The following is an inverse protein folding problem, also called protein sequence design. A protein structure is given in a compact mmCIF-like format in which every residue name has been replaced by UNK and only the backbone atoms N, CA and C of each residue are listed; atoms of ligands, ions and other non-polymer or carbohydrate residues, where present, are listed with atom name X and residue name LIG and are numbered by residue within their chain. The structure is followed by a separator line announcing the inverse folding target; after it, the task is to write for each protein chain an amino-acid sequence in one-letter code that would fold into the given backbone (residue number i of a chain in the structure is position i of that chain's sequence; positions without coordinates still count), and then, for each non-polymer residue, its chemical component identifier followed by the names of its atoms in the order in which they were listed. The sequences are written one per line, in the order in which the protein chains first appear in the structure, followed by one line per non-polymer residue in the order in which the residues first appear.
data_IF_050192992261
#
_entry.id   IF_050192992261
#
_cell.length_a   1.000
_cell.length_b   1.000
_cell.length_c   1.000
_cell.angle_alpha   90.00
_cell.angle_beta   90.00
_cell.angle_gamma   90.00
#
_symmetry.space_group_name_H-M   'P 1'
#
loop_
_entity.id
_entity.type
_entity.pdbx_description
1 polymer ?
#
# COMPACT_ATOMS: atom_id res chain seq x y z
N UNK A 1 17.98 -17.29 5.31
CA UNK A 1 18.79 -16.40 6.06
C UNK A 1 20.45 -16.37 6.38
N UNK A 2 20.76 -15.10 5.43
CA UNK A 2 21.97 -14.87 5.39
C UNK A 2 22.20 -13.08 5.88
N UNK A 3 21.30 -12.27 6.47
CA UNK A 3 21.39 -11.47 7.11
C UNK A 3 22.27 -11.34 8.32
N UNK A 4 22.23 -12.28 9.19
CA UNK A 4 22.37 -12.64 10.72
C UNK A 4 24.07 -13.06 10.51
N UNK A 5 24.49 -13.91 9.75
CA UNK A 5 25.83 -14.44 9.18
C UNK A 5 26.64 -13.35 8.13
N UNK A 6 25.71 -12.19 7.37
CA UNK A 6 26.98 -11.22 7.14
C UNK A 6 27.03 -10.30 8.71
N UNK A 7 26.07 -9.66 9.26
CA UNK A 7 26.18 -9.19 10.78
C UNK A 7 27.87 -9.83 11.79
N UNK A 8 27.49 -11.08 11.60
CA UNK A 8 28.62 -11.71 12.46
C UNK A 8 30.22 -12.10 11.79
N UNK A 9 30.03 -11.35 10.27
CA UNK A 9 31.57 -11.04 9.63
C UNK A 9 31.59 -9.82 10.01
N UNK A 10 30.58 -8.64 10.06
CA UNK A 10 31.09 -7.50 10.51
C UNK A 10 31.94 -7.84 11.83
N UNK A 11 31.15 -8.24 12.62
CA UNK A 11 31.69 -8.35 13.77
C UNK A 11 33.34 -8.46 14.19
N UNK A 12 33.43 -10.31 13.41
CA UNK A 12 34.52 -10.57 13.32
C UNK A 12 35.83 -9.89 12.94
N UNK A 13 35.58 -9.14 11.73
CA UNK A 13 36.50 -8.20 10.74
C UNK A 13 36.61 -6.84 11.79
N UNK A 14 36.04 -6.26 12.51
CA UNK A 14 35.75 -5.44 13.34
C UNK A 14 37.16 -6.25 14.72
N UNK A 15 36.52 -6.90 15.28
CA UNK A 15 37.42 -7.54 16.68
C UNK A 15 39.15 -7.96 15.93
N UNK A 16 38.96 -8.27 14.22
CA UNK A 16 40.58 -8.50 13.72
C UNK A 16 41.52 -6.62 13.86
N UNK A 17 40.44 -6.06 13.19
CA UNK A 17 40.80 -4.64 13.00
C UNK A 17 41.45 -3.88 14.21
N UNK A 18 40.67 -4.48 15.11
CA UNK A 18 41.26 -3.97 16.51
C UNK A 18 42.34 -4.99 17.23
N UNK A 19 42.54 -6.09 16.76
CA UNK A 19 43.82 -6.60 17.46
C UNK A 19 44.68 -6.19 16.41
N UNK A 20 45.39 -5.86 15.43
CA UNK A 20 45.48 -5.37 14.39
C UNK A 20 45.73 -4.41 13.40
N UNK A 21 45.58 -3.22 14.03
CA UNK A 21 44.89 -1.82 13.37
C UNK A 21 46.39 -1.47 12.13
N UNK A 22 47.21 -2.28 11.94
CA UNK A 22 48.01 -1.80 11.20
C UNK A 22 48.03 -2.28 9.49
N UNK A 23 47.21 -3.31 9.58
CA UNK A 23 46.96 -4.03 8.64
C UNK A 23 45.44 -3.83 7.58
N UNK A 24 46.00 -2.93 6.20
CA UNK A 24 44.71 -2.46 5.54
C UNK A 24 44.26 -3.66 4.84
N UNK A 25 44.81 -4.82 4.99
CA UNK A 25 43.14 -5.63 3.97
C UNK A 25 42.76 -6.10 5.22
N UNK A 26 42.43 -5.88 6.82
CA UNK A 26 41.65 -6.51 6.96
C UNK A 26 40.50 -4.86 7.18
N UNK A 27 40.90 -3.69 7.10
CA UNK A 27 39.99 -2.43 6.75
C UNK A 27 39.47 -2.62 5.32
N UNK A 28 40.05 -3.09 4.52
CA UNK A 28 39.20 -3.60 2.97
C UNK A 28 38.05 -4.76 3.12
N UNK A 29 38.66 -5.87 3.98
CA UNK A 29 37.61 -6.84 3.94
C UNK A 29 36.31 -6.60 4.72
N UNK A 30 36.54 -5.74 5.78
CA UNK A 30 35.29 -4.88 6.50
C UNK A 30 34.76 -4.07 5.55
N UNK A 31 35.04 -3.07 5.02
CA UNK A 31 34.40 -2.42 3.93
C UNK A 31 33.66 -3.41 2.73
N UNK A 32 34.28 -4.57 2.36
CA UNK A 32 33.54 -5.22 1.23
C UNK A 32 32.57 -5.80 2.38
N UNK A 33 32.65 -6.53 3.51
CA UNK A 33 31.43 -7.18 4.04
C UNK A 33 30.50 -6.31 4.55
N UNK A 34 30.62 -4.55 4.45
CA UNK A 34 30.08 -3.94 4.56
C UNK A 34 28.87 -3.31 3.24
N UNK A 35 29.80 -3.66 2.67
CA UNK A 35 28.87 -3.49 0.82
C UNK A 35 28.26 -4.50 0.77
N UNK A 36 28.56 -5.91 1.24
CA UNK A 36 27.19 -7.05 0.89
C UNK A 36 26.36 -6.99 1.68
N UNK A 37 26.45 -6.49 2.83
CA UNK A 37 25.73 -6.47 4.18
C UNK A 37 24.11 -5.22 3.18
N UNK A 38 24.77 -4.10 2.99
CA UNK A 38 23.96 -3.04 2.46
C UNK A 38 23.64 -3.69 0.93
N UNK A 39 24.12 -4.14 0.15
CA UNK A 39 23.90 -4.79 -1.00
C UNK A 39 22.32 -5.62 -1.07
N UNK A 40 22.36 -6.73 0.29
CA UNK A 40 21.56 -7.54 0.38
C UNK A 40 20.39 -7.19 0.72
N UNK A 41 20.37 -5.86 1.92
CA UNK A 41 19.62 -5.38 2.42
C UNK A 41 18.50 -4.73 1.71
N UNK A 42 19.84 -3.33 0.62
CA UNK A 42 19.17 -2.64 -0.20
C UNK A 42 18.32 -3.66 -1.17
N UNK A 43 18.37 -4.80 -1.53
CA UNK A 43 17.72 -5.92 -2.32
C UNK A 43 16.15 -6.21 -2.21
N UNK A 44 16.29 -6.02 -0.69
CA UNK A 44 14.94 -6.80 0.02
C UNK A 44 13.98 -6.54 -0.66
N UNK A 45 12.90 -7.01 -0.95
CA UNK A 45 11.17 -6.79 -1.55
C UNK A 45 10.95 -5.60 -0.28
N UNK A 46 10.99 -6.20 0.99
CA UNK A 46 9.93 -5.31 2.16
C UNK A 46 11.07 -3.58 2.37
N UNK A 47 11.48 -3.52 1.91
CA UNK A 47 12.29 -1.80 1.27
C UNK A 47 10.87 -0.84 0.90
N UNK A 48 10.12 -1.60 0.30
CA UNK A 48 8.92 -0.98 -0.38
C UNK A 48 7.89 -2.11 -0.40
N UNK A 49 7.10 -2.47 0.82
CA UNK A 49 6.43 -3.00 1.03
C UNK A 49 4.16 -2.18 0.94
N UNK A 50 3.91 -2.83 0.09
CA UNK A 50 2.65 -2.36 0.33
C UNK A 50 2.42 -1.75 1.14
N UNK A 51 0.98 -0.53 1.15
CA UNK A 51 0.69 0.22 2.40
C UNK A 51 0.14 -0.53 3.62
N UNK A 52 -0.44 -1.81 3.31
CA UNK A 52 -0.84 -2.57 4.31
C UNK A 52 -0.21 -3.41 4.81
N UNK A 53 1.10 -4.27 4.21
CA UNK A 53 2.03 -4.89 4.91
C UNK A 53 2.68 -3.47 5.59
N UNK A 54 3.15 -2.96 5.49
CA UNK A 54 3.75 -1.55 5.40
C UNK A 54 2.99 -1.07 6.87
N UNK A 55 2.10 -1.43 7.25
CA UNK A 55 1.11 -0.71 8.57
C UNK A 55 1.30 -2.23 9.54
N UNK A 56 1.51 -3.56 8.96
CA UNK A 56 1.34 -4.59 10.11
C UNK A 56 3.12 -4.59 9.93
N UNK A 57 3.97 -4.51 9.63
CA UNK A 57 5.79 -4.45 9.80
C UNK A 57 5.32 -3.14 11.00
N UNK A 58 5.21 -2.45 10.77
CA UNK A 58 4.90 -0.99 12.03
C UNK A 58 4.57 -2.07 13.10
N UNK A 59 3.19 -2.56 13.05
CA UNK A 59 2.51 -2.67 14.55
C UNK A 59 3.44 -3.78 15.17
N UNK A 60 4.02 -4.63 14.29
CA UNK A 60 5.23 -5.43 15.43
C UNK A 60 6.36 -5.10 15.68
N UNK A 61 6.68 -3.74 15.07
CA UNK A 61 8.05 -3.49 14.93
C UNK A 61 8.76 -3.83 14.10
N UNK A 62 8.75 -4.59 13.38
CA UNK A 62 9.41 -5.33 12.47
C UNK A 62 10.73 -4.52 11.35
N UNK A 63 9.69 -2.79 11.16
CA UNK A 63 10.70 -1.87 10.40
C UNK A 63 12.20 -1.83 10.72
N UNK A 64 12.74 -2.07 12.16
CA UNK A 64 13.85 -1.37 12.73
C UNK A 64 14.74 -2.42 12.26
N UNK A 65 14.21 -3.93 11.86
CA UNK A 65 15.32 -5.60 12.05
C UNK A 65 14.91 -5.88 10.13
N UNK A 66 14.51 -5.34 9.69
CA UNK A 66 14.61 -5.36 8.17
C UNK A 66 15.09 -4.15 7.37
N UNK A 67 15.32 -5.33 5.92
CA UNK A 67 16.31 -3.92 4.91
C UNK A 67 17.19 -2.74 5.09
N UNK A 68 16.72 -2.13 4.09
CA UNK A 68 17.11 -0.64 4.31
C UNK A 68 17.42 0.20 5.57
N UNK A 69 16.67 -0.05 6.68
CA UNK A 69 16.30 0.77 7.75
C UNK A 69 17.43 -0.23 8.89
N UNK A 70 17.66 -1.79 8.71
CA UNK A 70 18.49 -2.14 9.34
C UNK A 70 19.74 -1.68 8.75
N UNK A 71 20.03 -1.89 7.59
CA UNK A 71 21.77 -1.33 7.91
C UNK A 71 21.64 0.12 8.25
N UNK A 72 20.95 1.03 7.93
CA UNK A 72 21.31 2.62 8.92
C UNK A 72 21.66 2.11 10.36
N UNK A 73 20.51 1.32 10.84
CA UNK A 73 20.74 1.14 12.27
C UNK A 73 22.22 0.49 12.31
N UNK A 74 22.85 -0.52 11.62
CA UNK A 74 23.83 -0.97 11.87
C UNK A 74 24.94 -0.52 11.52
N UNK A 75 24.64 1.02 10.55
CA UNK A 75 25.76 2.46 10.28
C UNK A 75 25.80 3.02 11.33
N UNK A 76 24.79 3.08 11.82
CA UNK A 76 24.67 3.99 13.09
C UNK A 76 25.04 3.84 14.42
N UNK A 77 25.25 2.20 14.74
CA UNK A 77 25.93 1.41 15.45
C UNK A 77 27.57 1.27 15.68
N UNK A 78 28.02 1.59 14.77
CA UNK A 78 29.50 1.68 14.20
C UNK A 78 29.94 2.83 14.14
N UNK A 79 29.20 4.09 13.61
CA UNK A 79 29.39 5.39 13.43
C UNK A 79 29.58 6.07 15.21
N UNK A 80 28.30 5.75 15.93
CA UNK A 80 28.63 6.06 17.35
C UNK A 80 29.89 5.30 18.03
N UNK A 81 30.86 4.43 17.54
CA UNK A 81 31.90 3.68 18.17
C UNK A 81 32.94 4.20 17.09
N UNK A 82 33.26 4.66 16.17
CA UNK A 82 33.98 4.85 14.99
C UNK A 82 35.90 4.53 15.50
N UNK A 83 35.83 5.08 16.62
CA UNK A 83 37.51 5.75 17.62
C UNK A 83 37.77 4.60 17.84
N UNK A 84 37.09 3.33 18.39
CA UNK A 84 37.37 2.17 19.14
C UNK A 84 36.60 0.76 18.24
N UNK A 85 37.36 0.11 17.38
CA UNK A 85 36.78 -1.01 16.52
C UNK A 85 36.13 -2.00 17.79
N UNK A 86 36.66 -2.15 19.03
CA UNK A 86 36.52 -3.26 19.93
C UNK A 86 34.64 -2.65 20.63
N UNK A 87 35.42 -1.45 20.44
CA UNK A 87 33.14 -1.04 21.39
C UNK A 87 32.62 -0.96 20.28
N UNK A 88 32.60 -0.67 19.03
CA UNK A 88 32.05 -1.03 18.09
C UNK A 88 31.63 -2.25 17.46
N UNK A 89 32.69 -3.05 17.96
CA UNK A 89 32.21 -4.83 17.44
C UNK A 89 31.11 -5.43 19.02
N UNK A 90 31.67 -4.78 19.88
CA UNK A 90 30.57 -4.95 21.50
C UNK A 90 29.33 -4.28 21.19
N UNK A 91 29.18 -3.13 20.56
CA UNK A 91 28.20 -2.58 20.48
C UNK A 91 26.90 -3.36 19.36
N UNK A 92 28.11 -3.89 18.21
CA UNK A 92 27.25 -4.63 16.95
C UNK A 92 26.61 -6.26 17.69
N UNK A 93 27.46 -6.57 18.58
CA UNK A 93 27.01 -7.55 19.32
C UNK A 93 25.83 -7.45 19.74
N UNK A 94 25.76 -6.68 20.63
CA UNK A 94 24.65 -6.02 21.24
C UNK A 94 23.74 -6.25 20.26
N UNK A 95 23.80 -5.31 19.19
CA UNK A 95 22.48 -5.52 18.54
C UNK A 95 22.26 -6.79 17.55
N UNK A 96 23.07 -7.21 17.03
CA UNK A 96 23.05 -8.54 16.60
C UNK A 96 22.41 -9.61 17.35
N UNK A 97 22.17 -9.37 18.46
CA UNK A 97 21.67 -10.37 20.08
C UNK A 97 20.33 -9.98 19.51
N UNK A 98 19.90 -8.55 19.47
CA UNK A 98 18.12 -8.39 19.10
C UNK A 98 18.00 -8.83 18.28
N UNK A 99 18.00 -8.52 16.89
CA UNK A 99 18.10 -9.22 15.35
C UNK A 99 17.90 -10.48 15.83
N UNK A 100 18.45 -10.97 16.10
CA UNK A 100 18.52 -12.81 16.20
C UNK A 100 17.56 -13.14 17.45
N UNK A 101 17.10 -12.68 18.32
CA UNK A 101 16.13 -12.89 19.22
C UNK A 101 14.42 -12.48 18.26
N UNK A 102 15.12 -11.51 16.77
CA UNK A 102 13.36 -10.82 16.27
C UNK A 102 13.14 -12.07 15.34
N UNK A 103 14.43 -12.11 14.46
CA UNK A 103 14.15 -13.34 13.34
C UNK A 103 13.51 -14.77 14.35
N UNK A 104 14.23 -15.21 15.62
CA UNK A 104 13.99 -16.32 16.48
C UNK A 104 12.26 -16.52 16.89
N UNK A 105 12.15 -15.30 16.88
CA UNK A 105 10.46 -15.11 17.33
C UNK A 105 10.12 -15.10 16.12
N UNK A 106 10.05 -14.36 15.22
CA UNK A 106 8.98 -14.47 13.71
C UNK A 106 9.21 -16.58 13.58
N UNK A 107 10.37 -16.69 13.40
CA UNK A 107 10.16 -18.26 12.92
C UNK A 107 9.36 -19.60 13.64
N UNK A 108 9.57 -18.99 15.01
CA UNK A 108 8.87 -19.78 15.97
C UNK A 108 7.64 -19.68 15.92
N UNK A 109 7.44 -18.29 15.22
CA UNK A 109 5.48 -18.11 15.30
C UNK A 109 5.03 -18.60 14.00
N UNK A 110 6.23 -18.50 13.09
CA UNK A 110 5.77 -19.44 11.89
C UNK A 110 5.82 -21.11 11.32
N UNK A 111 6.54 -21.49 12.24
CA UNK A 111 6.35 -22.99 12.24
C UNK A 111 4.95 -23.31 13.61
N UNK A 112 5.04 -22.23 14.67
CA UNK A 112 3.52 -22.75 15.22
C UNK A 112 2.61 -22.57 14.72
N UNK A 113 1.98 -21.55 13.39
CA UNK A 113 1.13 -21.20 12.76
C UNK A 113 0.78 -22.29 11.44
N UNK A 114 1.98 -23.23 11.14
CA UNK A 114 2.40 -24.01 9.93
C UNK A 114 1.97 -25.09 10.60
N UNK A 115 2.23 -25.58 12.15
CA UNK A 115 1.87 -26.85 12.82
C UNK A 115 0.17 -26.38 13.11
N UNK A 116 -0.49 -25.48 13.26
CA UNK A 116 -1.68 -25.40 13.08
C UNK A 116 -2.44 -25.32 12.16
N UNK A 117 -1.48 -25.49 10.95
CA UNK A 117 -2.33 -25.27 9.89
C UNK A 117 -3.07 -24.19 9.49
N UNK A 118 -2.31 -23.54 9.94
CA UNK A 118 -2.66 -22.08 9.59
C UNK A 118 -2.09 -21.36 8.32
N UNK A 119 -2.88 -21.40 7.16
CA UNK A 119 -2.07 -21.00 5.89
C UNK A 119 -1.94 -19.17 5.66
N UNK A 120 -1.20 -18.84 5.29
CA UNK A 120 -1.05 -17.55 4.55
C UNK A 120 -1.67 -17.04 3.29
N UNK A 121 -2.54 -16.51 2.98
CA UNK A 121 -2.89 -15.97 1.73
C UNK A 121 -1.79 -15.47 0.73
N UNK A 122 -0.88 -15.72 -0.25
CA UNK A 122 -0.37 -14.64 -0.84
C UNK A 122 -0.86 -14.18 -2.08
N UNK A 123 -0.90 -13.60 -3.06
CA UNK A 123 -1.54 -13.26 -4.33
C UNK A 123 -0.58 -13.93 -5.27
N UNK A 124 -0.83 -15.15 -6.05
CA UNK A 124 -0.16 -15.82 -6.72
C UNK A 124 0.06 -14.98 -8.16
N UNK A 125 0.82 -15.25 -8.69
CA UNK A 125 0.99 -14.67 -10.34
C UNK A 125 -0.34 -15.14 -11.21
N UNK A 126 -1.08 -14.07 -11.93
CA UNK A 126 -2.19 -13.79 -12.68
C UNK A 126 -3.50 -13.56 -11.40
N UNK A 127 -2.88 -14.14 -10.49
CA UNK A 127 -4.18 -13.24 -9.21
C UNK A 127 -4.37 -11.94 -9.10
N UNK A 128 -4.84 -11.50 -8.44
CA UNK A 128 -5.61 -10.30 -8.04
C UNK A 128 -5.97 -9.80 -7.11
N UNK A 129 -6.48 -8.22 -6.29
CA UNK A 129 -7.19 -8.44 -5.11
C UNK A 129 -7.10 -6.49 -5.07
N UNK A 130 -8.41 -6.24 -4.41
CA UNK A 130 -8.64 -5.06 -3.67
C UNK A 130 -8.46 -5.18 -2.19
N UNK A 131 -7.48 -5.06 -1.87
CA UNK A 131 -7.30 -4.46 -0.15
C UNK A 131 -7.46 -3.59 0.39
N UNK A 132 -8.57 -4.00 1.86
CA UNK A 132 -9.15 -2.17 1.99
C UNK A 132 -8.89 -2.51 3.34
N UNK A 133 -8.62 -1.53 4.19
CA UNK A 133 -7.89 -1.40 5.36
C UNK A 133 -8.51 -0.66 6.14
N UNK A 134 -9.20 -0.59 7.57
CA UNK A 134 -10.31 0.27 8.07
C UNK A 134 -9.93 0.12 9.23
N UNK A 135 -8.48 1.62 9.99
CA UNK A 135 -8.72 1.70 11.12
C UNK A 135 -9.72 2.04 11.81
N UNK A 136 -10.07 0.63 13.62
CA UNK A 136 -11.09 0.91 14.13
C UNK A 136 -10.66 1.07 15.44
N UNK A 137 -11.34 1.95 16.41
CA UNK A 137 -10.82 1.98 17.56
C UNK A 137 -11.16 0.88 18.63
N UNK A 138 -10.16 0.81 19.45
CA UNK A 138 -10.47 -0.41 20.80
C UNK A 138 -12.13 -0.17 21.08
N UNK A 139 -12.45 -1.06 21.51
CA UNK A 139 -14.12 -1.46 21.93
C UNK A 139 -14.84 -0.41 21.58
N UNK A 140 -15.25 -0.21 19.91
CA UNK A 140 -15.87 0.29 19.28
C UNK A 140 -16.56 -0.76 18.61
N UNK A 141 -16.27 -1.65 18.42
CA UNK A 141 -16.39 -3.23 17.53
C UNK A 141 -17.98 -3.86 17.75
N UNK A 142 -18.64 -3.63 16.91
CA UNK A 142 -19.46 -4.37 17.07
C UNK A 142 -20.21 -4.98 15.67
N UNK A 143 -20.36 -6.62 15.65
CA UNK A 143 -21.28 -7.07 14.41
C UNK A 143 -21.86 -6.61 13.35
N UNK A 144 -22.71 -5.43 13.82
CA UNK A 144 -23.70 -4.82 13.07
C UNK A 144 -22.83 -3.69 12.35
N UNK A 145 -21.80 -3.27 12.93
CA UNK A 145 -20.69 -2.25 12.46
C UNK A 145 -20.31 -2.98 11.02
N UNK A 146 -19.37 -3.91 11.66
CA UNK A 146 -19.07 -4.56 10.75
C UNK A 146 -19.71 -5.12 9.14
N UNK A 147 -21.21 -5.58 9.86
CA UNK A 147 -22.05 -5.92 8.53
C UNK A 147 -22.76 -4.33 7.56
N UNK A 148 -22.26 -3.30 8.13
CA UNK A 148 -22.90 -2.32 7.65
C UNK A 148 -21.78 -1.57 6.53
N UNK A 149 -20.26 -1.58 7.42
CA UNK A 149 -19.11 -1.16 6.42
C UNK A 149 -19.15 -2.07 5.43
N UNK A 150 -19.35 -3.72 5.42
CA UNK A 150 -18.94 -4.75 4.39
C UNK A 150 -20.41 -4.37 3.56
N UNK A 151 -21.27 -3.93 3.79
CA UNK A 151 -22.30 -3.56 2.66
C UNK A 151 -22.03 -2.40 2.38
N UNK A 152 -21.89 -1.55 2.67
CA UNK A 152 -21.58 -0.09 2.36
C UNK A 152 -20.13 -0.60 0.83
N UNK A 153 -19.30 -1.01 1.69
CA UNK A 153 -18.37 -1.35 0.48
C UNK A 153 -18.60 -1.95 -0.69
N UNK A 154 -19.60 -3.13 -0.66
CA UNK A 154 -20.18 -4.28 -1.55
C UNK A 154 -21.01 -3.14 -2.53
N UNK A 155 -21.64 -1.98 -1.97
CA UNK A 155 -22.57 -0.60 -2.83
C UNK A 155 -21.68 0.09 -3.92
N UNK A 156 -20.84 0.60 -3.09
CA UNK A 156 -19.83 1.61 -3.44
C UNK A 156 -18.96 0.73 -4.87
N UNK A 157 -18.96 -0.31 -4.48
CA UNK A 157 -17.99 -0.87 -5.40
C UNK A 157 -18.60 -2.02 -6.71
N UNK A 158 -20.10 -1.89 -6.37
CA UNK A 158 -21.34 -2.54 -7.49
C UNK A 158 -21.10 -1.26 -8.95
N UNK A 159 -20.96 -0.06 -8.50
CA UNK A 159 -20.88 -0.13 -10.12
C UNK A 159 -19.83 -0.07 -10.83
N UNK A 160 -18.62 -0.37 -10.92
CA UNK A 160 -17.14 -1.02 -11.18
C UNK A 160 -17.66 -1.65 -11.97
N UNK A 161 -18.28 -2.86 -11.19
CA UNK A 161 -18.58 -4.13 -12.01
C UNK A 161 -19.05 -3.83 -13.26
N UNK A 162 -20.30 -3.43 -12.93
CA UNK A 162 -20.99 -2.96 -14.23
C UNK A 162 -20.58 -2.08 -15.29
N UNK A 163 -19.25 -1.28 -15.15
CA UNK A 163 -19.18 -0.18 -16.27
C UNK A 163 -17.60 -1.20 -16.76
N UNK A 164 -17.03 -1.81 -16.15
CA UNK A 164 -15.98 -2.62 -16.44
C UNK A 164 -16.02 -4.37 -17.01
N UNK A 165 -16.71 -4.78 -16.13
CA UNK A 165 -16.71 -6.53 -16.47
C UNK A 165 -18.28 -6.60 -17.53
N UNK A 166 -17.53 -6.96 -18.85
CA UNK A 166 -18.80 -7.65 -19.54
C UNK A 166 -19.94 -9.08 -19.28
N UNK A 167 -19.10 -9.34 -18.34
CA UNK A 167 -19.92 -10.54 -17.69
C UNK A 167 -20.93 -10.13 -16.40
N UNK A 168 -20.65 -9.30 -15.72
CA UNK A 168 -20.84 -8.72 -14.23
C UNK A 168 -20.80 -9.75 -13.15
N UNK A 169 -19.51 -9.99 -13.41
CA UNK A 169 -19.55 -10.53 -12.28
C UNK A 169 -18.97 -9.81 -10.70
N UNK A 170 -19.65 -10.42 -10.19
CA UNK A 170 -19.51 -9.89 -8.48
C UNK A 170 -18.47 -10.24 -7.99
N UNK A 171 -17.81 -9.08 -7.43
CA UNK A 171 -17.10 -9.00 -6.43
C UNK A 171 -17.29 -10.12 -4.92
N UNK A 172 -16.03 -11.04 -5.06
CA UNK A 172 -15.87 -11.65 -4.08
C UNK A 172 -14.85 -11.61 -3.20
N UNK A 173 -15.52 -11.98 -1.70
CA UNK A 173 -14.54 -11.74 -0.54
C UNK A 173 -13.32 -12.73 -0.71
N UNK A 174 -12.07 -12.91 -0.75
CA UNK A 174 -11.24 -13.58 -0.55
C UNK A 174 -10.49 -14.28 0.63
N UNK A 175 -10.46 -13.12 1.70
CA UNK A 175 -10.17 -13.42 2.84
C UNK A 175 -10.20 -11.66 3.68
N UNK A 176 -11.03 -12.31 5.26
CA UNK A 176 -11.18 -11.18 6.10
C UNK A 176 -10.20 -11.07 7.23
N UNK A 177 -9.65 -10.24 7.58
CA UNK A 177 -9.22 -10.25 8.97
C UNK A 177 -9.80 -9.19 10.06
N UNK A 178 -10.30 -10.09 10.99
CA UNK A 178 -10.91 -9.98 12.16
C UNK A 178 -10.65 -8.95 13.44
N UNK A 179 -9.13 -8.83 13.62
CA UNK A 179 -8.71 -8.36 14.24
C UNK A 179 -8.81 -6.64 13.99
N UNK A 180 -8.07 -6.07 12.95
CA UNK A 180 -8.20 -5.09 11.99
C UNK A 180 -8.95 -4.97 11.15
N UNK A 181 -10.22 -4.94 11.13
CA UNK A 181 -11.23 -4.74 9.58
C UNK A 181 -10.85 -4.69 8.30
N UNK A 182 -9.97 -6.02 7.78
CA UNK A 182 -9.42 -5.80 6.81
C UNK A 182 -10.20 -6.72 5.24
N UNK A 183 -10.33 -6.51 4.23
CA UNK A 183 -10.81 -7.14 3.34
C UNK A 183 -10.29 -7.26 1.84
N UNK A 184 -9.64 -8.10 2.00
CA UNK A 184 -9.43 -8.55 0.19
C UNK A 184 -9.95 -8.92 -0.23
N UNK A 185 -10.28 -8.53 -1.32
CA UNK A 185 -11.60 -9.28 -2.41
C UNK A 185 -11.15 -9.44 -3.22
N UNK A 186 -11.70 -10.32 -4.77
CA UNK A 186 -11.54 -11.09 -5.60
C UNK A 186 -12.45 -9.96 -7.08
N UNK A 187 -11.38 -9.29 -7.82
CA UNK A 187 -12.66 -9.34 -8.83
C UNK A 187 -11.71 -9.04 -10.80
N UNK A 188 -12.60 -8.82 -11.36
CA UNK A 188 -11.75 -9.00 -12.82
C UNK A 188 -10.16 -8.17 -13.11
N UNK A 189 -9.39 -8.03 -13.96
CA UNK A 189 -8.23 -7.01 -13.64
C UNK A 189 -9.08 -5.83 -14.56
N UNK A 190 -9.84 -5.47 -15.38
CA UNK A 190 -10.57 -4.71 -15.97
C UNK A 190 -11.24 -3.68 -14.55
N UNK A 191 -11.96 -4.51 -13.91
CA UNK A 191 -12.25 -3.69 -12.76
C UNK A 191 -11.23 -2.95 -11.99
N UNK A 192 -10.47 -3.84 -11.85
CA UNK A 192 -9.40 -3.37 -10.73
C UNK A 192 -8.75 -2.01 -11.28
N UNK A 193 -8.34 -2.18 -12.76
CA UNK A 193 -7.96 -0.93 -13.27
C UNK A 193 -8.97 0.56 -13.10
N UNK A 194 -10.41 0.08 -13.68
CA UNK A 194 -11.18 1.33 -13.10
C UNK A 194 -11.01 2.13 -12.35
N UNK A 195 -11.23 1.05 -10.70
CA UNK A 195 -10.87 0.78 -9.42
C UNK A 195 -9.98 1.98 -8.92
N UNK A 196 -8.40 1.58 -9.62
CA UNK A 196 -7.35 2.33 -9.41
C UNK A 196 -7.41 3.14 -9.94
N UNK A 197 -8.07 3.90 -11.49
CA UNK A 197 -8.20 5.05 -12.19
C UNK A 197 -8.84 6.10 -11.23
N UNK A 198 -9.62 5.31 -10.38
CA UNK A 198 -10.93 6.50 -9.78
C UNK A 198 -10.35 6.56 -7.99
N UNK A 199 -9.65 5.57 -7.94
CA UNK A 199 -9.12 5.82 -6.32
C UNK A 199 -7.71 7.02 -6.58
N UNK A 200 -6.89 6.81 -7.75
CA UNK A 200 -5.85 7.87 -7.89
C UNK A 200 -6.65 9.38 -8.06
N UNK A 201 -7.88 9.79 -8.43
CA UNK A 201 -8.28 10.93 -9.06
C UNK A 201 -8.87 11.48 -7.95
N UNK A 202 -9.25 10.37 -6.96
CA UNK A 202 -10.13 10.92 -5.82
C UNK A 202 -9.11 11.16 -4.78
N UNK A 203 -7.96 10.83 -4.83
CA UNK A 203 -6.98 10.96 -3.95
C UNK A 203 -6.35 12.77 -4.13
N UNK A 204 -6.18 12.95 -5.52
CA UNK A 204 -5.78 14.18 -6.12
C UNK A 204 -6.88 15.44 -5.69
N UNK A 205 -8.44 14.82 -5.80
CA UNK A 205 -8.86 16.01 -5.03
C UNK A 205 -8.81 16.72 -3.79
N UNK A 206 -8.53 15.11 -2.97
CA UNK A 206 -8.69 15.00 -1.33
C UNK A 206 -7.46 15.89 -1.06
N UNK A 207 -6.54 15.59 -1.93
CA UNK A 207 -4.85 16.57 -1.41
C UNK A 207 -4.88 18.14 -2.67
N UNK A 208 -5.76 18.31 -3.27
CA UNK A 208 -6.15 20.08 -3.67
C UNK A 208 -6.87 20.82 -2.66
N UNK A 209 -7.92 19.54 -2.10
CA UNK A 209 -8.40 19.92 -0.96
C UNK A 209 -8.16 20.73 0.37
N UNK A 210 -7.16 19.39 0.66
CA UNK A 210 -6.12 19.75 1.65
C UNK A 210 -5.07 21.00 1.71
N UNK A 211 -4.76 21.11 0.13
CA UNK A 211 -3.82 21.98 0.12
C UNK A 211 -4.99 23.68 0.04
N UNK A 212 -5.57 23.82 -0.55
CA UNK A 212 -6.95 24.53 -0.07
C UNK A 212 -6.68 24.93 1.24
N UNK A 213 -7.32 24.01 1.82
CA UNK A 213 -7.24 24.61 3.01
C UNK A 213 -5.99 25.16 4.21
N UNK A 214 -5.12 24.35 4.02
CA UNK A 214 -3.73 24.98 4.33
C UNK A 214 -3.61 26.58 3.66
N UNK A 215 -4.11 27.16 2.38
CA UNK A 215 -3.66 28.50 1.96
C UNK A 215 -5.02 29.12 3.07
N UNK A 216 -5.83 28.68 2.97
CA UNK A 216 -6.55 29.17 3.78
C UNK A 216 -6.68 29.75 5.07
N UNK A 217 -6.08 28.52 5.67
CA UNK A 217 -5.52 28.23 7.18
C UNK A 217 -4.30 29.71 7.20
N UNK A 218 -3.22 29.75 5.89
CA UNK A 218 -2.37 30.62 6.27
C UNK A 218 -2.96 32.24 5.92
N UNK A 219 -3.75 32.26 4.94
CA UNK A 219 -4.63 33.55 5.19
C UNK A 219 -5.22 33.82 6.24
N UNK A 220 -5.99 33.30 6.69
CA UNK A 220 -6.31 33.61 7.98
C UNK A 220 -5.71 33.93 9.27
N UNK A 221 -4.27 33.69 9.16
CA UNK A 221 -3.03 34.13 9.92
C UNK A 221 -2.48 35.38 9.94
N UNK A 222 -2.84 35.70 8.45
CA UNK A 222 -2.08 37.33 8.01
C UNK A 222 -2.69 37.58 8.11
N UNK A 223 -4.37 37.76 8.89
CA UNK A 223 -5.28 39.08 8.64
C UNK A 223 -6.09 39.41 8.08
N UNK A 224 -6.42 38.36 6.99
CA UNK A 224 -7.82 38.29 5.82
C UNK A 224 -9.10 38.37 6.46
N UNK A 225 -9.60 39.26 6.14
CA UNK A 225 -11.07 39.33 6.89
C UNK A 225 -12.22 37.98 6.90
N UNK A 226 -12.85 37.73 7.96
CA UNK A 226 -13.70 36.24 8.62
C UNK A 226 -14.58 36.46 6.40
N UNK A 227 -15.31 37.41 6.87
CA UNK A 227 -15.83 37.56 5.50
C UNK A 227 -15.22 37.17 3.87
N UNK A 228 -14.51 37.66 3.79
CA UNK A 228 -13.65 37.25 2.50
C UNK A 228 -12.73 35.68 2.71
N UNK A 229 -13.07 35.20 3.67
CA UNK A 229 -12.43 33.56 3.85
C UNK A 229 -13.82 32.78 3.99
N UNK A 230 -14.48 33.08 4.50
CA UNK A 230 -16.29 32.49 4.56
C UNK A 230 -16.44 31.89 2.67
N UNK A 231 -16.39 33.09 1.79
CA UNK A 231 -16.91 32.75 0.48
C UNK A 231 -15.41 32.18 -0.11
N UNK A 232 -14.42 31.88 0.14
CA UNK A 232 -13.28 31.23 -0.37
C UNK A 232 -13.44 29.55 0.29
N UNK A 233 -14.05 29.54 1.39
CA UNK A 233 -14.30 28.36 1.57
C UNK A 233 -15.48 27.57 1.54
N UNK A 234 -16.62 28.25 1.70
CA UNK A 234 -17.94 28.02 0.43
C UNK A 234 -17.89 27.29 -0.69
N UNK A 235 -16.65 27.96 -1.50
CA UNK A 235 -16.35 27.62 -2.51
C UNK A 235 -15.39 26.04 -2.51
N UNK A 236 -14.15 26.12 -1.68
CA UNK A 236 -13.22 24.75 -1.47
C UNK A 236 -14.25 23.61 -0.92
N UNK A 237 -15.12 24.16 -0.01
CA UNK A 237 -16.22 22.84 0.26
C UNK A 237 -17.26 22.04 -0.73
N UNK A 238 -17.39 22.93 -1.87
CA UNK A 238 -18.43 22.61 -2.55
C UNK A 238 -17.96 21.93 -3.60
N UNK A 239 -16.09 22.13 -4.12
CA UNK A 239 -15.16 21.52 -4.79
C UNK A 239 -14.97 20.52 -5.06
N UNK A 240 -15.50 19.56 -3.49
CA UNK A 240 -15.07 18.53 -3.82
C UNK A 240 -16.24 17.77 -4.20
N UNK A 241 -17.55 17.96 -3.72
CA UNK A 241 -18.80 17.27 -4.55
C UNK A 241 -18.74 17.60 -5.87
N UNK A 242 -18.39 18.84 -6.60
CA UNK A 242 -18.57 19.15 -7.65
C UNK A 242 -17.77 18.22 -8.70
N UNK A 243 -15.67 18.11 -8.11
CA UNK A 243 -15.17 17.30 -8.49
C UNK A 243 -15.30 16.03 -8.92
N UNK A 244 -15.72 15.35 -7.78
CA UNK A 244 -16.17 13.74 -7.96
C UNK A 244 -17.42 13.74 -8.94
N UNK A 245 -18.35 14.62 -8.70
CA UNK A 245 -19.69 14.66 -9.57
C UNK A 245 -19.19 14.17 -11.28
N UNK A 246 -18.08 15.26 -11.74
CA UNK A 246 -17.48 15.28 -13.13
C UNK A 246 -16.58 13.86 -13.41
N UNK A 247 -16.06 13.76 -12.27
CA UNK A 247 -15.06 12.53 -12.57
C UNK A 247 -16.06 11.31 -12.84
N UNK A 248 -17.50 11.42 -12.02
CA UNK A 248 -17.82 10.03 -12.07
C UNK A 248 -19.15 10.14 -13.74
N UNK A 249 -19.18 11.49 -13.90
CA UNK A 249 -19.98 11.65 -15.59
C UNK A 249 -19.05 11.46 -16.37
N UNK A 250 -18.02 11.56 -16.05
CA UNK A 250 -16.63 11.14 -17.57
C UNK A 250 -16.31 9.99 -17.62
N UNK A 251 -16.35 9.15 -15.91
CA UNK A 251 -15.99 7.80 -16.09
C UNK A 251 -16.94 7.16 -16.71
N UNK A 252 -18.37 7.54 -16.63
CA UNK A 252 -19.73 6.84 -17.15
C UNK A 252 -20.10 6.76 -18.43
N UNK A 253 -19.14 8.41 -19.09
CA UNK A 253 -19.33 8.69 -20.33
C UNK A 253 -18.58 7.84 -20.93
N UNK A 254 -17.25 7.77 -20.58
CA UNK A 254 -16.12 7.03 -21.43
C UNK A 254 -16.47 5.46 -21.65
N UNK A 255 -16.85 4.47 -20.73
CA UNK A 255 -16.56 3.55 -20.40
C UNK A 255 -18.63 2.57 -20.73
N UNK A 256 -19.01 3.15 -20.53
CA UNK A 256 -20.74 3.07 -20.62
C UNK A 256 -21.24 2.94 -22.08
N UNK A 257 -20.95 1.57 -23.14
CA UNK A 257 -20.95 1.80 -24.12
C UNK A 257 -22.49 1.47 -24.98
N UNK A 258 -23.23 1.29 -24.12
CA UNK A 258 -25.17 0.63 -24.28
C UNK A 258 -25.72 1.92 -24.43
N UNK A 259 -26.90 2.45 -25.61
CA UNK A 259 -27.21 3.01 -25.76
C UNK A 259 -28.72 3.68 -25.40
N UNK A 260 -28.50 2.86 -23.78
CA UNK A 260 -29.52 3.48 -23.08
C UNK A 260 -29.08 4.67 -21.58
N UNK A 261 -29.58 5.27 -22.55
CA UNK A 261 -29.31 6.93 -21.33
C UNK A 261 -29.93 7.02 -20.25
N UNK A 262 -30.95 6.11 -19.88
CA UNK A 262 -31.58 6.03 -18.51
C UNK A 262 -31.06 5.21 -17.65
N UNK A 263 -30.55 4.35 -18.27
CA UNK A 263 -29.19 3.17 -17.33
C UNK A 263 -28.06 4.20 -16.84
N UNK A 264 -27.44 4.70 -18.35
CA UNK A 264 -26.44 6.04 -17.89
C UNK A 264 -26.72 6.75 -17.03
N UNK A 265 -27.72 7.63 -16.80
CA UNK A 265 -27.87 8.50 -16.03
C UNK A 265 -28.02 7.93 -14.54
N UNK A 266 -28.84 6.88 -14.56
CA UNK A 266 -28.51 6.26 -13.21
C UNK A 266 -26.93 5.60 -12.67
N UNK A 267 -26.06 5.25 -13.40
CA UNK A 267 -24.75 4.62 -13.09
C UNK A 267 -24.02 6.28 -12.97
N UNK A 268 -24.37 7.08 -13.46
CA UNK A 268 -23.63 8.21 -13.18
C UNK A 268 -24.16 8.93 -11.90
N UNK A 269 -24.97 8.60 -11.19
CA UNK A 269 -25.39 9.16 -10.13
C UNK A 269 -24.81 8.04 -9.13
N UNK A 270 -24.82 6.93 -9.37
CA UNK A 270 -24.29 5.82 -8.14
C UNK A 270 -23.16 5.84 -8.05
N UNK A 271 -22.03 5.90 -9.10
CA UNK A 271 -20.53 5.89 -9.16
C UNK A 271 -20.48 6.89 -8.78
N UNK A 272 -20.71 8.48 -8.59
CA UNK A 272 -20.77 9.90 -7.44
C UNK A 272 -20.57 9.16 -6.12
N UNK A 273 -22.43 8.95 -5.59
CA UNK A 273 -22.54 8.14 -4.32
C UNK A 273 -21.19 7.36 -3.69
N UNK A 274 -20.64 6.53 -5.27
CA UNK A 274 -19.76 5.19 -4.67
C UNK A 274 -18.14 6.09 -4.40
N UNK A 275 -18.00 7.33 -5.12
CA UNK A 275 -16.84 8.02 -5.25
C UNK A 275 -16.61 8.95 -3.98
N UNK A 276 -17.44 9.83 -3.67
CA UNK A 276 -17.65 10.37 -2.22
C UNK A 276 -18.32 9.47 -1.20
N UNK A 277 -18.45 8.35 -1.24
CA UNK A 277 -18.19 7.38 -0.23
C UNK A 277 -16.50 6.61 0.08
N UNK A 278 -16.13 6.63 -0.92
CA UNK A 278 -14.35 5.85 -1.27
C UNK A 278 -13.80 7.56 -0.28
N UNK A 279 -14.20 9.04 -0.73
CA UNK A 279 -13.28 9.98 -0.57
C UNK A 279 -13.65 10.58 0.84
N UNK A 280 -14.51 9.47 1.29
CA UNK A 280 -14.84 9.59 2.69
C UNK A 280 -13.77 8.74 3.94
N UNK A 281 -13.85 7.47 3.40
CA UNK A 281 -13.33 6.79 4.15
C UNK A 281 -11.54 6.80 3.68
N UNK A 282 -11.34 7.01 2.83
CA UNK A 282 -9.73 7.45 2.73
C UNK A 282 -9.28 8.71 3.37
N UNK A 283 -10.30 9.73 3.98
CA UNK A 283 -9.67 10.72 4.80
C UNK A 283 -10.32 10.77 5.79
N UNK A 284 -10.87 9.42 6.08
CA UNK A 284 -11.04 9.04 7.49
C UNK A 284 -9.67 8.07 8.39
N UNK A 285 -9.02 8.20 7.03
CA UNK A 285 -7.75 6.81 7.51
C UNK A 285 -7.85 5.16 7.09
N UNK A 286 -9.10 5.45 5.84
CA UNK A 286 -9.34 3.50 5.08
C UNK A 286 -7.97 3.85 4.60
N UNK A 287 -7.42 2.68 4.52
CA UNK A 287 -6.11 2.34 3.31
C UNK A 287 -6.46 1.67 2.30
N UNK A 288 -6.67 1.72 1.06
CA UNK A 288 -7.20 1.11 0.03
C UNK A 288 -6.09 0.31 -1.29
N UNK A 289 -5.85 -0.39 -1.74
CA UNK A 289 -5.09 -1.01 -2.44
C UNK A 289 -5.44 -1.88 -3.58
N UNK A 290 -4.72 -1.94 -4.48
CA UNK A 290 -5.12 -2.53 -5.94
C UNK A 290 -4.23 -3.12 -6.15
N UNK A 291 -4.10 -4.68 -6.46
CA UNK A 291 -3.16 -5.29 -6.72
C UNK A 291 -3.50 -6.25 -7.74
N UNK A 292 -2.43 -6.51 -8.92
CA UNK A 292 -2.77 -7.31 -9.84
C UNK A 292 -1.05 -7.90 -10.26
N UNK A 293 -1.10 -9.49 -9.84
CA UNK A 293 0.28 -10.10 -10.18
C UNK A 293 0.04 -10.24 -11.12
N UNK A 294 0.93 -9.68 -12.38
CA UNK A 294 1.03 -10.61 -13.47
C UNK A 294 1.71 -11.90 -13.57
N UNK A 295 1.27 -12.65 -14.97
CA UNK A 295 1.66 -14.14 -14.89
C UNK A 295 3.17 -13.73 -14.93
N UNK A 296 3.32 -15.08 -14.56
CA UNK A 296 5.38 -15.50 -15.27
C UNK A 296 5.01 -15.62 -17.42
N UNK A 297 6.10 -15.18 -17.88
CA UNK A 297 6.29 -14.89 -18.84
C UNK A 297 5.94 -16.16 -19.79
N UNK A 298 5.49 -16.27 -20.49
CA UNK A 298 5.00 -18.09 -21.19
C UNK A 298 6.72 -17.96 -21.90
N UNK A 299 7.49 -19.05 -21.79
CA UNK A 299 8.46 -19.64 -21.94
C UNK A 299 8.35 -20.05 -23.57
N UNK A 300 8.47 -20.01 -24.81
CA UNK A 300 8.75 -20.44 -26.06
C UNK A 300 8.73 -22.25 -26.36
N UNK A 301 9.25 -22.68 -24.89
CA UNK A 301 9.09 -23.93 -26.10
C UNK A 301 8.81 -25.06 -24.71
N UNK A 302 7.83 -24.39 -23.53
CA UNK A 302 6.73 -25.36 -22.75
C UNK A 302 5.93 -26.23 -22.90
N UNK A 303 5.14 -26.24 -24.66
CA UNK A 303 4.02 -26.72 -25.01
C UNK A 303 4.32 -27.38 -26.60
N UNK A 304 4.75 -28.32 -26.95
CA UNK A 304 4.60 -29.04 -28.06
C UNK A 304 3.26 -29.29 -28.20
N UNK A 305 2.20 -28.88 -27.88
CA UNK A 305 0.87 -29.71 -27.88
C UNK A 305 -0.03 -28.71 -27.84
N UNK A 306 0.35 -27.28 -28.49
CA UNK A 306 -0.46 -25.81 -28.52
C UNK A 306 -0.30 -25.62 -29.82
N UNK A 307 -1.29 -25.06 -30.63
CA UNK A 307 -1.24 -24.78 -31.80
C UNK A 307 0.05 -23.47 -31.57
N UNK A 308 0.12 -23.09 -33.03
CA UNK A 308 1.06 -21.51 -33.25
C UNK A 308 0.18 -20.88 -32.71
N UNK A 309 -1.36 -20.53 -33.46
CA UNK A 309 -2.23 -19.61 -33.03
C UNK A 309 -2.45 -19.17 -31.70
N UNK A 310 -2.38 -20.07 -30.68
CA UNK A 310 -3.23 -20.19 -29.27
C UNK A 310 -1.98 -19.93 -28.53
N UNK A 311 -0.39 -19.93 -28.84
CA UNK A 311 0.27 -19.74 -28.29
C UNK A 311 0.64 -17.98 -28.78
N UNK A 312 0.24 -17.40 -29.91
CA UNK A 312 0.11 -16.12 -30.20
C UNK A 312 -0.69 -15.40 -28.74
N UNK A 313 -1.74 -16.10 -28.95
CA UNK A 313 -3.23 -15.09 -28.23
C UNK A 313 -2.75 -14.90 -26.89
N UNK A 314 -2.44 -16.25 -25.86
CA UNK A 314 -1.57 -16.57 -25.17
C UNK A 314 -0.66 -15.63 -24.67
N UNK A 315 0.51 -15.35 -25.30
CA UNK A 315 1.14 -14.56 -25.43
C UNK A 315 0.63 -13.10 -25.18
N UNK A 316 -0.14 -12.39 -26.25
CA UNK A 316 -0.66 -11.00 -26.41
C UNK A 316 -1.57 -10.73 -25.07
N UNK A 317 -2.35 -12.06 -24.82
CA UNK A 317 -2.95 -11.78 -23.33
C UNK A 317 -2.08 -11.35 -21.89
N UNK A 318 -1.05 -12.38 -21.99
CA UNK A 318 -0.15 -12.52 -20.63
C UNK A 318 0.29 -10.92 -20.99
N UNK A 319 0.65 -10.35 -22.16
CA UNK A 319 1.28 -8.76 -22.14
C UNK A 319 0.25 -8.03 -21.78
N UNK A 320 -0.84 -7.73 -22.23
CA UNK A 320 -1.95 -6.93 -22.04
C UNK A 320 -2.38 -6.53 -20.18
N UNK A 321 -2.25 -8.24 -19.99
CA UNK A 321 -2.45 -8.20 -18.09
C UNK A 321 -0.93 -7.49 -17.26
N UNK A 322 0.03 -7.99 -18.02
CA UNK A 322 1.31 -7.09 -17.54
C UNK A 322 0.95 -5.37 -17.69
N UNK A 323 0.98 -5.22 -18.93
CA UNK A 323 0.09 -3.09 -19.05
C UNK A 323 -0.52 -3.09 -18.00
N UNK A 324 -2.11 -4.02 -17.99
CA UNK A 324 -2.90 -3.77 -16.86
C UNK A 324 -2.56 -3.31 -15.43
N UNK A 325 -1.61 -4.31 -15.05
CA UNK A 325 -0.51 -4.15 -14.09
C UNK A 325 0.10 -3.22 -13.37
N UNK A 326 0.79 -2.82 -14.54
CA UNK A 326 1.62 -1.67 -14.32
C UNK A 326 0.96 -0.24 -14.60
N UNK A 327 -0.02 -0.02 -14.70
CA UNK A 327 -1.30 1.20 -14.99
C UNK A 327 -1.90 1.28 -13.41
N UNK A 328 -2.10 -0.26 -12.83
CA UNK A 328 -2.82 -0.07 -11.76
C UNK A 328 -1.65 0.28 -10.65
N UNK A 329 -0.62 -0.21 -10.72
CA UNK A 329 0.62 0.09 -10.35
C UNK A 329 0.91 1.82 -9.97
N UNK A 330 1.40 2.19 -11.19
CA UNK A 330 0.87 3.48 -11.26
C UNK A 330 -0.18 4.75 -10.75
N UNK A 331 -1.11 4.04 -11.16
CA UNK A 331 -2.72 4.57 -10.38
C UNK A 331 -2.22 4.55 -8.65
N UNK A 332 -1.70 3.53 -8.10
CA UNK A 332 -1.52 3.58 -6.77
C UNK A 332 -0.08 4.25 -6.19
N UNK A 333 0.86 4.74 -6.82
CA UNK A 333 1.25 5.77 -6.20
C UNK A 333 1.01 6.81 -6.97
N UNK A 334 0.56 7.52 -5.29
CA UNK A 334 0.50 8.68 -4.32
C UNK A 334 1.03 8.80 -3.47
N UNK A 335 1.25 10.45 -3.53
CA UNK A 335 2.08 10.94 -2.38
C UNK A 335 0.89 10.39 -0.62
N UNK A 336 1.38 10.02 0.00
CA UNK A 336 0.44 9.87 1.71
C UNK A 336 -0.40 11.69 1.79
N UNK A 337 -1.73 11.47 1.94
CA UNK A 337 -2.23 12.62 2.35
C UNK A 337 -1.68 13.00 3.99
N UNK A 338 -1.03 13.86 3.55
CA UNK A 338 -0.31 14.19 4.92
C UNK A 338 -1.30 15.72 5.73
N UNK A 339 -1.79 15.03 6.84
CA UNK A 339 -2.28 16.32 7.40
C UNK A 339 -1.96 17.23 8.08
N UNK A 340 -1.18 18.34 8.45
CA UNK A 340 -0.10 18.96 8.93
C UNK A 340 -1.12 19.28 10.34
N UNK A 341 -2.13 19.27 10.36
CA UNK A 341 -3.23 19.69 11.52
C UNK A 341 -3.03 18.30 12.33
N UNK A 342 -3.11 18.80 13.57
CA UNK A 342 -4.39 18.11 15.13
C UNK A 342 -5.30 17.48 14.73
N UNK A 343 -6.00 18.32 13.62
CA UNK A 343 -7.61 17.78 13.25
C UNK A 343 -7.72 16.41 11.80
N UNK A 344 -8.60 16.05 12.78
CA UNK A 344 -9.14 15.53 11.35
C UNK A 344 -9.74 16.23 10.08
N UNK A 345 -9.84 15.41 9.04
CA UNK A 345 -10.53 16.07 7.98
C UNK A 345 -11.73 16.51 7.84
N UNK A 346 -12.59 17.00 8.46
CA UNK A 346 -13.88 16.81 8.25
C UNK A 346 -14.17 17.56 6.75
N UNK A 347 -14.58 16.44 6.04
CA UNK A 347 -15.44 16.91 4.94
C UNK A 347 -16.80 17.47 4.95
N UNK A 348 -16.93 18.49 4.26
CA UNK A 348 -18.37 19.17 4.12
C UNK A 348 -19.31 18.38 3.72
N UNK A 349 -20.61 18.73 4.21
CA UNK A 349 -22.36 17.92 3.98
C UNK A 349 -22.02 16.56 3.97
N UNK A 350 -21.52 16.32 5.04
CA UNK A 350 -21.60 15.01 5.39
C UNK A 350 -21.79 14.42 6.33
N UNK A 351 -22.84 14.83 7.21
CA UNK A 351 -23.19 14.42 8.63
C UNK A 351 -23.73 12.96 8.51
N UNK A 352 -23.47 12.05 9.42
CA UNK A 352 -23.21 10.31 9.47
C UNK A 352 -24.48 10.03 9.54
N UNK A 353 -25.68 10.86 9.37
CA UNK A 353 -27.08 10.53 9.44
C UNK A 353 -28.00 10.37 8.70
N UNK A 354 -27.41 10.17 7.30
CA UNK A 354 -27.57 9.98 5.90
C UNK A 354 -27.43 8.60 5.04
N UNK A 355 -27.10 7.93 6.05
CA UNK A 355 -26.96 6.37 5.07
C UNK A 355 -27.66 5.09 5.85
#
# INVERSE_FOLDING_TARGET
METPAKIETLIQTLNQIGANPADPGLALSFRESLEQLRQSLLAAPLNDPHPTLSMNLDSIGARSFIGARLFERVKDVISANQLAPQQAAAALQQFSSKINKFYDTIGQLDDAFTELGVEYTEIEPGENEIGISIPVEEGTKTLKDLSKKANNWHNSLSPFVELYSSDKEPIKLRVMSSSDWQFYLFSTPPVLLGISMCIRSVNQILADLIHSKELIAKLAKSGTSASALEAVRADTDGRLESQIRTLADDTVDTNYKENDAGRKNELKNALSQSLNFIAREIASGVTLEVRLIPPDPVKEAESEQESPDDNVDRIAHVEELRKIADEIHNNMEFPPLVFNSSEPLVLPGLEEDSM
#
